data_IF_738608127785
#
_entry.id   IF_738608127785
#
_cell.length_a   1.000
_cell.length_b   1.000
_cell.length_c   1.000
_cell.angle_alpha   90.00
_cell.angle_beta   90.00
_cell.angle_gamma   90.00
#
_symmetry.space_group_name_H-M   'P 1'
#
loop_
_entity.id
_entity.type
_entity.pdbx_description
1 polymer ?
#
# COMPACT_ATOMS: atom_id res chain seq x y z
N UNK A 1 3.54 -12.50 1.20
CA UNK A 1 3.97 -11.06 1.77
C UNK A 1 3.87 -11.24 3.48
N UNK A 2 5.20 -11.19 4.21
CA UNK A 2 4.60 -11.21 5.70
C UNK A 2 4.22 -9.62 6.06
N UNK A 3 4.24 -9.42 7.34
CA UNK A 3 3.82 -8.23 7.63
C UNK A 3 5.11 -7.10 7.85
N UNK A 4 5.81 -7.64 8.35
CA UNK A 4 6.99 -6.80 7.98
C UNK A 4 7.43 -6.40 6.79
N UNK A 5 6.92 -7.36 5.98
CA UNK A 5 7.21 -6.45 4.49
C UNK A 5 6.05 -5.79 4.02
N UNK A 6 5.02 -5.79 4.46
CA UNK A 6 4.03 -4.51 4.33
C UNK A 6 4.19 -3.33 4.97
N UNK A 7 4.72 -3.59 6.12
CA UNK A 7 4.97 -2.21 6.70
C UNK A 7 6.26 -1.55 6.09
N UNK A 8 7.60 -2.39 5.39
CA UNK A 8 8.48 -1.76 4.56
C UNK A 8 8.01 -1.43 3.43
N UNK A 9 7.06 -1.60 3.00
CA UNK A 9 6.09 -1.07 1.82
C UNK A 9 5.25 0.43 1.92
N UNK A 10 4.34 -0.07 3.23
CA UNK A 10 3.98 1.46 3.74
C UNK A 10 4.86 2.35 3.93
N UNK A 11 5.73 2.28 4.19
CA UNK A 11 6.95 3.18 4.72
C UNK A 11 7.76 3.63 3.03
N UNK A 12 7.85 2.68 2.31
CA UNK A 12 8.40 3.21 1.40
C UNK A 12 7.74 3.91 0.23
N UNK A 13 5.44 3.65 0.14
CA UNK A 13 5.44 4.65 -0.39
C UNK A 13 4.81 6.12 0.49
N UNK A 14 5.03 5.95 1.85
CA UNK A 14 4.84 7.14 1.98
C UNK A 14 6.12 8.43 2.15
N UNK A 15 7.72 7.68 1.72
CA UNK A 15 8.17 8.14 1.18
C UNK A 15 7.96 8.89 -0.06
N UNK A 16 8.13 7.79 -1.10
CA UNK A 16 7.47 8.10 -2.44
C UNK A 16 6.64 9.64 -2.90
N UNK A 17 5.59 9.54 -1.56
CA UNK A 17 4.44 11.05 -1.54
C UNK A 17 4.84 11.83 -0.81
N UNK A 18 5.35 11.74 0.34
CA UNK A 18 5.60 12.91 1.32
C UNK A 18 6.85 13.65 1.38
N UNK A 19 8.05 12.88 0.86
CA UNK A 19 9.47 13.47 0.82
C UNK A 19 9.72 14.26 -0.66
N UNK A 20 9.74 15.56 0.07
CA UNK A 20 10.50 16.24 -1.81
C UNK A 20 11.74 16.25 -1.85
N UNK A 21 12.50 15.38 -1.17
CA UNK A 21 13.98 15.22 -1.39
C UNK A 21 14.10 14.11 -2.48
N UNK A 22 13.06 12.78 -2.46
CA UNK A 22 12.40 12.25 -3.27
C UNK A 22 11.91 12.14 -4.32
N UNK A 23 12.14 12.15 -5.90
CA UNK A 23 11.84 11.98 -6.97
C UNK A 23 10.95 11.36 -7.14
N UNK A 24 9.12 11.65 -6.82
CA UNK A 24 8.01 10.68 -6.89
C UNK A 24 8.30 9.72 -8.71
N UNK A 25 8.33 8.63 -8.03
CA UNK A 25 8.07 7.53 -9.39
C UNK A 25 6.73 7.38 -9.39
N UNK A 26 5.56 8.26 -9.97
CA UNK A 26 4.16 7.50 -10.18
C UNK A 26 3.98 5.99 -10.57
N UNK A 27 5.02 5.31 -11.54
CA UNK A 27 5.22 3.74 -11.54
C UNK A 27 5.21 2.65 -10.15
N UNK A 28 5.95 3.37 -9.60
CA UNK A 28 6.66 2.64 -8.27
C UNK A 28 5.56 3.02 -7.31
N UNK A 29 4.67 3.99 -6.97
CA UNK A 29 3.73 4.50 -6.55
C UNK A 29 2.49 3.67 -6.55
N UNK A 30 2.10 3.29 -7.82
CA UNK A 30 1.06 2.61 -8.55
C UNK A 30 1.51 1.05 -8.27
N UNK A 31 2.92 0.52 -8.52
CA UNK A 31 3.20 -1.06 -8.25
C UNK A 31 2.62 -1.43 -6.57
N UNK A 32 3.39 -0.53 -5.98
CA UNK A 32 2.84 -0.61 -4.44
C UNK A 32 2.08 -0.89 -4.00
N UNK A 33 1.00 0.32 -4.68
CA UNK A 33 -0.60 0.27 -4.21
C UNK A 33 -1.02 -1.06 -4.55
N UNK A 34 -0.68 -1.64 -5.47
CA UNK A 34 -1.55 -2.61 -6.59
C UNK A 34 -1.22 -4.08 -5.82
N UNK A 35 0.49 -4.34 -5.16
CA UNK A 35 0.59 -5.07 -3.84
C UNK A 35 -0.18 -4.89 -2.72
N UNK A 36 0.18 -3.92 -1.85
CA UNK A 36 -0.51 -3.74 -1.07
C UNK A 36 -2.44 -3.90 -0.86
N UNK A 37 -2.68 -3.62 -1.91
CA UNK A 37 -4.45 -3.83 -2.47
C UNK A 37 -4.42 -5.33 -2.62
N UNK A 38 -3.76 -6.01 -3.19
CA UNK A 38 -3.48 -7.26 -3.58
C UNK A 38 -3.90 -8.37 -1.91
N UNK A 39 -2.96 -7.94 -0.99
CA UNK A 39 -2.72 -8.26 0.12
C UNK A 39 -4.14 -7.88 1.05
N UNK A 40 -4.71 -7.04 0.78
CA UNK A 40 -6.06 -6.13 1.80
C UNK A 40 -7.25 -7.25 1.13
N UNK A 41 -6.75 -7.69 0.00
CA UNK A 41 -8.29 -8.56 -0.47
C UNK A 41 -8.55 -9.82 -0.43
N UNK A 42 -7.13 -10.17 0.64
CA UNK A 42 -6.90 -11.65 0.19
C UNK A 42 -7.13 -11.72 2.05
N UNK A 43 -7.22 -10.57 2.37
CA UNK A 43 -7.69 -11.13 3.94
C UNK A 43 -9.28 -10.86 4.05
N UNK A 44 -9.85 -11.77 4.24
CA UNK A 44 -11.55 -11.94 3.97
C UNK A 44 -11.97 -11.46 5.45
N UNK A 45 -11.48 -10.35 6.00
CA UNK A 45 -12.30 -10.30 7.53
C UNK A 45 -12.51 -8.65 7.69
N UNK A 46 -12.50 -7.83 6.92
CA UNK A 46 -12.32 -6.55 6.99
C UNK A 46 -13.44 -5.54 6.10
N UNK A 47 -13.72 -5.96 4.93
CA UNK A 47 -14.46 -5.11 4.33
C UNK A 47 -16.56 -5.31 4.81
N UNK A 48 -16.37 -4.41 6.09
CA UNK A 48 -17.57 -4.81 6.46
C UNK A 48 -18.39 -3.94 5.68
N UNK A 49 -19.64 -4.82 5.88
CA UNK A 49 -21.02 -4.40 4.94
C UNK A 49 -21.56 -2.97 5.37
N UNK A 50 -20.98 -1.87 4.19
CA UNK A 50 -22.27 -0.94 4.81
C UNK A 50 -23.26 -0.93 3.64
N UNK A 51 -23.97 -1.77 4.41
CA UNK A 51 -25.48 -1.76 3.90
C UNK A 51 -26.66 -0.25 5.03
N UNK A 52 -26.86 0.63 3.58
CA UNK A 52 -28.20 1.69 3.91
C UNK A 52 -28.64 2.09 2.78
#
# INVERSE_FOLDING_TARGET
MTEREFESKLAELDRLLNDPEIRMDAHRVWALLAELSAKARISPASFGTAAA
#
